data_IF_645854568804
#
_entry.id   IF_645854568804
#
_cell.length_a   1.000
_cell.length_b   1.000
_cell.length_c   1.000
_cell.angle_alpha   90.00
_cell.angle_beta   90.00
_cell.angle_gamma   90.00
#
_symmetry.space_group_name_H-M   'P 1'
#
loop_
_entity.id
_entity.type
_entity.pdbx_description
1 polymer ?
#
# COMPACT_ATOMS: atom_id res chain seq x y z
N UNK A 1 25.36 21.47 -11.92
CA UNK A 1 23.74 20.68 -11.96
C UNK A 1 23.78 20.22 -10.65
N UNK A 2 24.23 20.13 -9.65
CA UNK A 2 23.72 19.62 -7.76
C UNK A 2 22.61 20.08 -7.84
N UNK A 3 22.46 21.53 -7.93
CA UNK A 3 21.21 22.30 -7.65
C UNK A 3 20.10 21.74 -8.17
N UNK A 4 20.06 21.35 -9.46
CA UNK A 4 18.55 20.33 -10.34
C UNK A 4 18.67 19.30 -8.98
N UNK A 5 19.96 18.61 -9.12
CA UNK A 5 19.74 17.68 -8.20
C UNK A 5 18.90 17.68 -6.81
N UNK A 6 19.44 18.68 -6.24
CA UNK A 6 18.59 18.69 -4.86
C UNK A 6 17.35 19.23 -5.41
N UNK A 7 16.46 19.79 -5.85
CA UNK A 7 15.30 20.29 -6.29
C UNK A 7 14.36 18.84 -6.23
N UNK A 8 15.16 18.21 -7.31
CA UNK A 8 14.66 16.74 -7.81
C UNK A 8 14.43 15.78 -6.41
N UNK A 9 15.49 15.58 -6.03
CA UNK A 9 15.61 15.09 -4.61
C UNK A 9 15.47 16.22 -3.34
N UNK A 10 14.34 16.87 -3.39
CA UNK A 10 13.87 17.04 -1.97
C UNK A 10 13.60 16.12 -1.32
N UNK A 11 14.67 15.43 -0.05
CA UNK A 11 13.73 14.27 0.87
C UNK A 11 12.61 14.77 1.45
N UNK A 12 11.24 14.50 0.78
CA UNK A 12 10.37 14.48 1.84
C UNK A 12 10.27 13.54 2.81
N UNK A 13 10.13 14.27 3.98
CA UNK A 13 9.94 13.12 5.25
C UNK A 13 9.01 11.92 4.54
N UNK A 14 9.43 10.95 4.93
CA UNK A 14 8.63 9.10 5.00
C UNK A 14 7.22 9.44 5.35
N UNK A 15 6.29 9.98 4.65
CA UNK A 15 4.99 10.02 5.54
C UNK A 15 4.37 8.57 5.88
N UNK A 16 2.91 8.55 6.85
CA UNK A 16 3.07 7.98 7.82
C UNK A 16 3.08 5.72 6.69
N UNK A 17 2.54 6.20 5.59
CA UNK A 17 2.60 5.34 4.95
C UNK A 17 3.51 4.49 4.23
N UNK A 18 5.07 5.44 4.27
CA UNK A 18 6.01 4.87 3.77
C UNK A 18 6.60 4.26 4.60
N UNK A 19 6.71 4.49 5.71
CA UNK A 19 7.06 4.25 7.36
C UNK A 19 6.58 2.99 7.86
N UNK A 20 4.76 2.87 7.37
CA UNK A 20 4.71 1.82 7.44
C UNK A 20 5.16 0.65 6.40
N UNK A 21 5.43 0.62 5.20
CA UNK A 21 5.73 -0.03 4.15
C UNK A 21 7.18 -0.51 4.51
N UNK A 22 8.05 0.25 4.98
CA UNK A 22 9.54 0.11 5.60
C UNK A 22 9.43 -0.65 6.83
N UNK A 23 8.73 -0.84 7.79
CA UNK A 23 8.16 -1.76 8.93
C UNK A 23 7.69 -3.09 8.40
N UNK A 24 6.56 -3.46 7.65
CA UNK A 24 6.35 -4.15 7.13
C UNK A 24 7.31 -4.90 6.08
N UNK A 25 8.50 -4.30 5.35
CA UNK A 25 8.87 -5.31 4.14
C UNK A 25 10.42 -5.16 4.13
N UNK A 26 10.89 -4.05 5.51
CA UNK A 26 12.22 -3.60 6.08
C UNK A 26 13.05 -2.80 4.83
N UNK A 27 13.76 -2.16 5.10
CA UNK A 27 14.78 -1.09 3.67
C UNK A 27 14.85 -2.03 2.87
N UNK A 28 15.15 -2.89 3.02
CA UNK A 28 15.81 -4.14 1.68
C UNK A 28 14.50 -4.26 0.85
N UNK A 29 13.79 -4.72 1.11
CA UNK A 29 12.59 -4.83 0.64
C UNK A 29 11.68 -4.26 -0.42
N UNK A 30 11.84 -2.68 0.54
CA UNK A 30 11.44 -1.55 -0.33
C UNK A 30 11.97 -1.05 -1.26
N UNK A 31 13.29 -1.37 -1.50
CA UNK A 31 14.40 -1.26 -2.16
C UNK A 31 14.07 -1.88 -3.74
N UNK A 32 13.55 -3.09 -3.50
CA UNK A 32 13.78 -4.08 -4.57
C UNK A 32 12.00 -3.53 -5.19
N UNK A 33 11.46 -3.01 -4.83
CA UNK A 33 10.03 -2.44 -5.73
C UNK A 33 10.12 -0.84 -6.32
N UNK A 34 9.84 -1.46 -7.60
CA UNK A 34 9.65 -0.52 -9.05
C UNK A 34 8.75 1.03 -8.16
N UNK A 35 9.12 2.26 -8.25
CA UNK A 35 8.66 3.10 -8.13
C UNK A 35 7.13 3.37 -8.36
N UNK A 36 6.64 2.52 -9.79
CA UNK A 36 5.11 2.34 -9.71
C UNK A 36 4.36 1.47 -9.24
N UNK A 37 4.97 0.79 -8.67
CA UNK A 37 4.34 -0.30 -7.66
C UNK A 37 4.28 0.16 -6.23
N UNK A 38 5.66 1.03 -5.82
CA UNK A 38 5.07 1.70 -4.72
C UNK A 38 4.50 2.84 -4.32
N UNK A 39 4.10 3.49 -4.78
CA UNK A 39 3.17 4.37 -5.33
C UNK A 39 2.09 3.71 -5.19
N UNK A 40 1.74 2.50 -5.79
CA UNK A 40 0.33 1.90 -6.09
C UNK A 40 0.25 1.37 -4.53
N UNK A 41 1.19 0.29 -3.70
CA UNK A 41 1.20 -0.46 -2.58
C UNK A 41 0.94 0.94 -1.49
N UNK A 42 1.59 1.92 -1.70
CA UNK A 42 1.19 2.97 -0.49
C UNK A 42 -0.28 3.45 0.06
N UNK A 43 -0.48 3.82 -1.18
CA UNK A 43 -2.33 3.94 -1.48
C UNK A 43 -3.14 2.53 -0.81
N UNK A 44 -2.80 1.72 -1.32
CA UNK A 44 -3.47 0.56 -0.72
C UNK A 44 -2.97 0.42 0.63
N UNK A 45 -1.90 0.24 1.01
CA UNK A 45 -1.56 0.23 2.37
C UNK A 45 -2.33 1.36 2.99
N UNK A 46 -2.86 2.74 3.08
CA UNK A 46 -3.69 3.59 3.51
C UNK A 46 -5.04 3.25 3.45
N UNK A 47 -5.53 2.39 2.24
CA UNK A 47 -6.96 2.32 2.59
C UNK A 47 -7.23 1.16 3.35
N UNK A 48 -6.23 0.50 3.30
CA UNK A 48 -6.10 -0.81 4.20
C UNK A 48 -6.17 -0.83 6.09
N UNK A 49 -5.60 0.42 6.17
CA UNK A 49 -5.09 0.65 7.37
C UNK A 49 -6.46 1.33 7.65
N UNK A 50 -6.90 2.37 7.27
CA UNK A 50 -8.61 3.05 7.57
C UNK A 50 -9.24 2.13 7.71
N UNK A 51 -9.96 1.05 6.98
CA UNK A 51 -10.94 0.13 6.22
C UNK A 51 -11.28 -1.35 7.67
N UNK A 52 -12.37 -1.10 8.05
CA UNK A 52 -12.76 -2.27 9.66
C UNK A 52 -12.55 -3.30 8.60
N UNK A 53 -12.64 -3.76 7.47
CA UNK A 53 -12.56 -5.28 7.01
C UNK A 53 -11.87 -5.11 5.62
N UNK A 54 -11.63 -6.62 5.00
CA UNK A 54 -10.89 -6.50 3.81
C UNK A 54 -11.56 -6.33 2.54
N UNK A 55 -13.13 -6.52 2.97
CA UNK A 55 -14.35 -6.97 1.75
C UNK A 55 -14.54 -4.73 1.78
N UNK A 56 -14.65 -4.02 2.52
CA UNK A 56 -14.44 -2.38 2.48
C UNK A 56 -13.52 -2.05 1.86
N UNK A 57 -11.91 -2.23 2.05
CA UNK A 57 -10.98 -2.03 1.69
C UNK A 57 -11.27 -2.43 0.05
N UNK A 58 -11.36 -3.32 -0.17
CA UNK A 58 -11.19 -3.87 -1.72
C UNK A 58 -12.76 -2.97 -2.23
N UNK A 59 -13.84 -2.80 -1.72
CA UNK A 59 -14.69 -2.09 -2.41
C UNK A 59 -14.72 -0.66 -2.80
N UNK A 60 -13.42 0.19 -1.85
CA UNK A 60 -12.95 1.23 -2.30
C UNK A 60 -11.90 1.31 -2.95
N UNK A 61 -11.01 0.30 -3.63
CA UNK A 61 -9.94 0.36 -4.35
C UNK A 61 -10.20 0.14 -5.90
N UNK A 62 -11.46 -0.46 -5.49
CA UNK A 62 -12.08 -1.30 -6.87
C UNK A 62 -13.45 -0.40 -7.59
N UNK A 63 -13.35 0.73 -6.40
CA UNK A 63 -15.35 1.25 -7.18
C UNK A 63 -15.71 1.47 -7.92
N UNK A 64 -14.82 2.04 -9.02
CA UNK A 64 -15.18 1.77 -11.05
C UNK A 64 -15.23 0.55 -11.66
N UNK A 65 -14.59 -0.02 -11.44
CA UNK A 65 -14.78 -1.55 -11.88
C UNK A 65 -15.35 -2.55 -11.38
N UNK A 66 -15.66 -2.62 -10.56
CA UNK A 66 -16.48 -3.33 -9.95
C UNK A 66 -17.78 -3.45 -10.40
N UNK A 67 -18.53 -2.06 -11.05
CA UNK A 67 -19.99 -2.79 -11.37
C UNK A 67 -19.87 -3.30 -12.75
N UNK A 68 -18.55 -3.13 -13.53
CA UNK A 68 -18.39 -3.84 -14.81
C UNK A 68 -17.75 -5.39 -14.66
N UNK A 69 -17.89 -5.71 -13.84
CA UNK A 69 -17.37 -7.81 -13.43
C UNK A 69 -18.21 -8.34 -13.19
N UNK A 70 -18.73 -9.45 -13.62
CA UNK A 70 -19.45 -10.76 -13.81
C UNK A 70 -19.28 -10.97 -11.88
N UNK A 71 -18.41 -11.02 -12.14
CA UNK A 71 -17.79 -11.88 -10.06
C UNK A 71 -17.25 -10.59 -9.21
N UNK A 72 -17.81 -10.11 -8.32
CA UNK A 72 -17.54 -9.02 -7.83
C UNK A 72 -16.63 -9.72 -6.42
N UNK A 73 -15.62 -10.38 -6.36
CA UNK A 73 -14.77 -10.71 -5.24
C UNK A 73 -13.76 -9.53 -5.02
N UNK A 74 -13.91 -8.53 -4.55
CA UNK A 74 -13.15 -7.36 -4.44
C UNK A 74 -12.03 -7.77 -3.00
N UNK A 75 -12.81 -8.38 -2.61
CA UNK A 75 -11.77 -8.92 -1.53
C UNK A 75 -10.40 -10.19 -1.67
N UNK A 76 -10.97 -11.12 -1.93
CA UNK A 76 -9.85 -11.70 -3.42
C UNK A 76 -8.86 -11.17 -4.09
N UNK A 77 -9.62 -10.21 -4.98
CA UNK A 77 -8.56 -9.35 -5.71
C UNK A 77 -7.43 -8.60 -5.23
N UNK A 78 -7.80 -8.12 -3.73
CA UNK A 78 -7.01 -6.88 -2.49
C UNK A 78 -6.11 -8.54 -2.16
N UNK A 79 -6.50 -9.37 -1.56
CA UNK A 79 -5.66 -10.60 -0.80
C UNK A 79 -4.25 -10.96 -1.78
N UNK A 80 -4.92 -11.27 -3.47
CA UNK A 80 -3.87 -11.20 -4.32
C UNK A 80 -3.21 -10.56 -4.87
N UNK A 81 -3.45 -9.41 -4.49
CA UNK A 81 -2.72 -7.96 -4.97
C UNK A 81 -1.54 -7.92 -3.83
N UNK A 82 -2.00 -8.00 -2.24
CA UNK A 82 -0.81 -7.99 -1.50
C UNK A 82 -0.19 -8.75 -1.33
N UNK A 83 -0.26 -10.49 -1.63
CA UNK A 83 0.59 -11.85 -1.68
C UNK A 83 1.78 -11.33 -2.95
N UNK A 84 1.82 -10.24 -3.84
CA UNK A 84 2.46 -9.91 -4.92
C UNK A 84 3.67 -9.57 -4.06
N UNK A 85 3.15 -8.69 -2.76
CA UNK A 85 4.45 -8.47 -2.01
C UNK A 85 4.60 -8.78 -0.47
N UNK A 86 4.22 -10.04 -0.60
CA UNK A 86 4.53 -10.78 0.51
C UNK A 86 3.58 -10.29 1.90
N UNK A 87 2.23 -9.80 1.38
CA UNK A 87 1.93 -8.97 2.56
C UNK A 87 0.85 -9.73 2.87
N UNK A 88 -0.07 -10.25 4.20
CA UNK A 88 -1.39 -9.67 3.90
C UNK A 88 -1.81 -8.96 4.98
N UNK A 89 -3.45 -9.17 4.84
CA UNK A 89 -4.50 -7.84 5.70
C UNK A 89 -3.75 -7.61 7.16
N UNK A 90 -3.44 -9.08 8.03
CA UNK A 90 -3.37 -8.98 9.22
C UNK A 90 -1.82 -8.27 9.79
N UNK A 91 -0.92 -8.28 8.46
CA UNK A 91 -0.03 -7.65 8.79
C UNK A 91 -0.05 -6.09 9.00
N UNK A 92 -0.89 -5.65 8.22
CA UNK A 92 -1.29 -4.62 7.88
C UNK A 92 -2.10 -3.88 9.25
N UNK A 93 -3.09 -4.50 9.26
CA UNK A 93 -3.79 -4.47 11.03
C UNK A 93 -2.76 -4.60 12.49
N UNK A 94 -2.38 -5.23 12.29
CA UNK A 94 -1.30 -5.84 13.79
C UNK A 94 -0.20 -4.09 13.91
N UNK A 95 0.45 -3.78 12.74
CA UNK A 95 1.07 -2.33 12.48
C UNK A 95 0.32 -1.26 12.73
N UNK A 96 -1.17 -1.84 12.50
CA UNK A 96 -1.91 -0.21 13.23
C UNK A 96 -1.93 -0.10 14.51
N UNK A 97 -2.56 -1.59 15.22
CA UNK A 97 -2.69 -1.51 16.65
C UNK A 97 -1.60 -1.35 17.81
N UNK A 98 -0.10 -1.44 17.83
CA UNK A 98 1.18 -1.16 17.75
C UNK A 98 1.59 0.18 17.89
N UNK A 99 0.72 1.33 17.17
CA UNK A 99 1.01 2.60 17.23
C UNK A 99 -0.16 3.20 17.91
N UNK A 100 -1.25 2.77 19.01
CA UNK A 100 -2.24 3.31 19.75
C UNK A 100 -1.61 2.79 21.45
#
# INVERSE_FOLDING_TARGET
IERLKAAWYSPSQPNKEEQLLESLLGKEGVSQIDRFDKIQLLDVLSVCNSARTLSEAGRELFASSRGQKKNINDADRLRKYLARFNLQWQDIKNSSDEQE
#
